data_IF_301070747993
#
_entry.id   IF_301070747993
#
_cell.length_a   1.000
_cell.length_b   1.000
_cell.length_c   1.000
_cell.angle_alpha   90.00
_cell.angle_beta   90.00
_cell.angle_gamma   90.00
#
_symmetry.space_group_name_H-M   'P 1'
#
loop_
_entity.id
_entity.type
_entity.pdbx_description
1 polymer ?
#
# COMPACT_ATOMS: atom_id res chain seq x y z
N UNK A 1 0.28 -9.16 -6.26
CA UNK A 1 -1.07 -8.40 -6.19
C UNK A 1 -0.98 -6.94 -6.17
N UNK A 2 -2.13 -6.15 -6.34
CA UNK A 2 -1.70 -4.70 -6.25
C UNK A 2 -3.08 -4.52 -5.25
N UNK A 3 -2.41 -4.08 -3.93
CA UNK A 3 -3.76 -3.85 -3.03
C UNK A 3 -5.09 -3.31 -3.78
N UNK A 4 -4.50 -1.93 -3.83
CA UNK A 4 -5.39 -0.70 -4.34
C UNK A 4 -4.84 0.27 -5.10
N UNK A 5 -5.58 0.21 -6.53
CA UNK A 5 -4.99 1.65 -7.29
C UNK A 5 -5.35 2.44 -6.67
N UNK A 6 -4.61 4.07 -6.61
CA UNK A 6 -5.35 5.44 -6.10
C UNK A 6 -6.10 5.14 -4.97
N UNK A 7 -5.35 4.93 -3.84
CA UNK A 7 -6.16 5.11 -2.48
C UNK A 7 -6.30 6.39 -1.88
N UNK A 8 -7.83 6.95 -1.83
CA UNK A 8 -7.80 8.11 -1.73
C UNK A 8 -9.19 9.10 -0.80
N UNK A 9 -8.91 10.53 -0.49
CA UNK A 9 -10.23 10.83 0.15
C UNK A 9 -10.75 9.86 1.12
N UNK A 10 -11.93 9.25 1.84
CA UNK A 10 -12.53 9.10 2.92
C UNK A 10 -11.61 7.92 3.08
N UNK A 11 -10.32 7.18 2.06
CA UNK A 11 -9.46 6.21 2.60
C UNK A 11 -8.30 6.92 3.08
N UNK A 12 -7.90 7.64 3.18
CA UNK A 12 -6.81 8.75 3.29
C UNK A 12 -6.44 8.14 4.57
N UNK A 13 -7.58 7.91 5.81
CA UNK A 13 -6.98 8.35 7.44
C UNK A 13 -6.77 6.71 7.13
N UNK A 14 -7.31 5.99 6.77
CA UNK A 14 -7.54 4.14 7.28
C UNK A 14 -6.76 4.10 6.18
N UNK A 15 -6.09 4.12 5.50
CA UNK A 15 -5.00 3.17 4.29
C UNK A 15 -4.19 2.81 5.18
N UNK A 16 -3.11 3.36 5.66
CA UNK A 16 -2.49 2.64 6.51
C UNK A 16 -3.08 1.60 7.50
N UNK A 17 -4.06 1.55 8.24
CA UNK A 17 -4.37 0.79 9.49
C UNK A 17 -4.93 -0.47 8.55
N UNK A 18 -5.92 -0.19 7.35
CA UNK A 18 -6.30 -1.27 6.68
C UNK A 18 -5.09 -2.45 6.10
N UNK A 19 -3.81 -1.87 5.54
CA UNK A 19 -2.62 -2.41 5.10
C UNK A 19 -2.51 -3.48 5.10
N UNK A 20 -2.35 -3.84 7.32
CA UNK A 20 -2.09 -4.76 7.91
C UNK A 20 -3.21 -6.08 7.67
N UNK A 21 -4.54 -5.76 7.78
CA UNK A 21 -5.89 -6.98 7.50
C UNK A 21 -5.90 -7.21 6.09
N UNK A 22 -5.62 -5.95 4.94
CA UNK A 22 -5.37 -6.58 3.68
C UNK A 22 -4.35 -7.89 3.83
N UNK A 23 -3.65 -7.88 3.93
CA UNK A 23 -1.78 -8.01 3.85
C UNK A 23 -2.33 -9.46 4.46
N UNK A 24 -2.71 -10.09 5.71
CA UNK A 24 -3.33 -10.72 6.69
C UNK A 24 -4.27 -11.82 6.01
N UNK A 25 -5.01 -11.13 5.18
CA UNK A 25 -6.04 -12.25 4.01
C UNK A 25 -5.10 -12.80 3.05
N UNK A 26 -4.12 -12.28 2.11
CA UNK A 26 -3.24 -12.71 1.26
C UNK A 26 -2.43 -13.81 1.61
N UNK A 27 -1.74 -13.67 2.96
CA UNK A 27 -0.49 -14.35 3.30
C UNK A 27 -0.91 -15.98 3.80
N UNK A 28 -1.72 -16.27 4.55
CA UNK A 28 -2.15 -17.77 4.75
C UNK A 28 -2.04 -18.77 2.92
N UNK A 29 -2.42 -18.14 2.12
CA UNK A 29 -2.80 -19.16 0.25
C UNK A 29 -1.47 -18.46 -0.43
N UNK A 30 -0.65 -17.01 -0.15
CA UNK A 30 0.14 -16.61 -0.90
C UNK A 30 1.23 -15.95 -0.24
N UNK A 31 2.12 -17.05 0.76
CA UNK A 31 3.18 -16.31 1.76
C UNK A 31 4.35 -15.41 1.29
N UNK A 32 4.99 -15.78 0.04
CA UNK A 32 6.38 -15.40 -0.52
C UNK A 32 5.45 -14.44 -1.77
N UNK A 33 4.35 -14.22 -2.29
CA UNK A 33 4.17 -13.70 -3.38
C UNK A 33 4.15 -12.35 -3.26
N UNK A 34 4.80 -11.48 -3.80
CA UNK A 34 5.23 -9.96 -3.84
C UNK A 34 3.48 -9.67 -4.01
N UNK A 35 3.93 -8.10 -2.80
CA UNK A 35 2.55 -7.14 -2.67
C UNK A 35 2.79 -5.99 -3.50
N UNK A 36 1.95 -5.23 -3.98
CA UNK A 36 2.58 -3.65 -4.77
C UNK A 36 1.83 -3.25 -3.86
N UNK A 37 2.03 -2.07 -3.36
CA UNK A 37 1.29 -1.30 -2.31
C UNK A 37 2.15 0.52 -2.35
N UNK A 38 0.96 1.66 -2.76
CA UNK A 38 1.48 2.50 -2.40
C UNK A 38 0.64 3.88 -1.62
N UNK A 39 1.15 5.06 -1.85
CA UNK A 39 0.53 5.91 -0.82
C UNK A 39 -1.14 6.52 -0.80
N UNK A 40 -1.37 7.32 -0.12
CA UNK A 40 -2.81 7.94 -0.81
C UNK A 40 -2.85 8.89 -1.36
N UNK A 41 -4.09 9.72 -1.38
CA UNK A 41 -4.20 10.70 -2.56
C UNK A 41 -3.58 10.95 -3.86
N UNK A 42 -4.28 9.62 -4.31
CA UNK A 42 -3.69 9.26 -5.67
C UNK A 42 -2.80 8.77 -5.89
N UNK A 43 -2.07 8.03 -5.05
CA UNK A 43 -0.57 7.13 -5.58
C UNK A 43 0.39 8.58 -5.33
N UNK A 44 -0.02 9.14 -4.49
CA UNK A 44 1.07 10.54 -4.68
C UNK A 44 2.83 10.18 -3.97
N UNK A 45 3.69 10.73 -4.83
CA UNK A 45 4.51 10.58 -4.46
C UNK A 45 4.99 11.22 -2.91
N UNK A 46 4.83 12.61 -2.62
CA UNK A 46 4.61 13.70 -1.66
C UNK A 46 3.96 12.74 -0.48
N UNK A 47 3.19 12.01 -0.61
CA UNK A 47 2.49 11.00 0.50
C UNK A 47 3.03 9.94 0.54
N UNK A 48 4.58 9.34 -0.07
CA UNK A 48 5.16 8.15 0.01
C UNK A 48 5.72 8.38 2.04
N UNK A 49 6.37 9.60 1.70
CA UNK A 49 6.80 9.91 3.74
C UNK A 49 6.20 8.97 5.10
N UNK A 50 4.62 9.41 4.51
CA UNK A 50 3.63 8.77 5.37
C UNK A 50 2.76 7.22 5.15
N UNK A 51 3.65 6.71 4.31
CA UNK A 51 3.30 5.16 3.95
C UNK A 51 3.59 4.27 4.69
N UNK A 52 3.00 3.60 6.00
CA UNK A 52 3.37 2.56 6.85
C UNK A 52 2.91 1.24 6.33
N UNK A 53 4.43 0.59 6.52
CA UNK A 53 3.87 -0.86 6.21
C UNK A 53 4.61 -1.78 7.41
N UNK A 54 4.08 -2.91 7.29
CA UNK A 54 4.72 -3.65 8.00
C UNK A 54 6.14 -4.59 8.08
N UNK A 55 7.07 -4.39 9.14
CA UNK A 55 8.10 -4.25 9.41
C UNK A 55 8.44 -5.98 8.94
N UNK A 56 7.71 -6.81 9.46
CA UNK A 56 7.93 -8.13 9.39
C UNK A 56 8.18 -8.70 8.09
N UNK A 57 6.81 -7.80 7.02
CA UNK A 57 6.36 -8.53 5.44
C UNK A 57 7.64 -8.11 4.57
N UNK A 58 8.48 -8.82 4.05
CA UNK A 58 9.80 -8.64 3.07
C UNK A 58 9.25 -9.01 1.80
N UNK A 59 8.20 -9.73 1.50
CA UNK A 59 7.42 -9.60 0.08
C UNK A 59 6.64 -8.54 -0.47
N UNK A 60 7.43 -7.24 0.20
CA UNK A 60 6.05 -5.72 -0.91
C UNK A 60 7.26 -5.04 -1.22
N UNK A 61 6.35 -4.56 -2.11
CA UNK A 61 7.16 -3.60 -3.56
C UNK A 61 6.15 -2.35 -3.33
N UNK A 62 7.26 -1.15 -2.85
CA UNK A 62 6.11 0.06 -3.06
C UNK A 62 6.18 0.70 -4.63
N UNK A 63 5.18 1.20 -4.68
CA UNK A 63 4.60 2.08 -6.44
C UNK A 63 4.06 3.22 -5.78
N UNK A 64 4.24 4.72 -6.69
CA UNK A 64 3.69 5.74 -6.87
C UNK A 64 3.73 6.38 -8.36
N UNK A 65 2.64 7.21 -8.34
CA UNK A 65 2.29 7.34 -9.95
C UNK A 65 3.10 8.64 -9.89
N UNK A 66 3.46 9.38 -10.95
CA UNK A 66 4.44 10.45 -11.56
C UNK A 66 3.63 11.15 -12.31
N UNK A 67 3.03 12.42 -11.83
CA UNK A 67 2.14 13.17 -12.93
C UNK A 67 2.26 14.21 -12.30
N UNK A 68 3.58 14.80 -11.95
CA UNK A 68 3.33 16.50 -12.11
C UNK A 68 4.25 17.23 -13.03
N UNK A 69 4.28 17.85 -13.03
CA UNK A 69 4.22 19.19 -14.28
C UNK A 69 5.91 19.20 -14.42
#
# INVERSE_FOLDING_TARGET
YELLNEPSRQLDPLWNAWIPDLLSTIRPSNPTRNVIVGPTQWNSLHKLPELQLPKADRHLIVTFHYYNP
#
